data_IF_925128487543
#
_entry.id   IF_925128487543
#
_cell.length_a   1.000
_cell.length_b   1.000
_cell.length_c   1.000
_cell.angle_alpha   90.00
_cell.angle_beta   90.00
_cell.angle_gamma   90.00
#
_symmetry.space_group_name_H-M   'P 1'
#
loop_
_entity.id
_entity.type
_entity.pdbx_description
1 polymer ?
#
# COMPACT_ATOMS: atom_id res chain seq x y z
N UNK A 1 -36.70 -1.25 0.37
CA UNK A 1 -37.22 -0.12 -0.75
C UNK A 1 -36.35 -0.52 -2.10
N UNK A 2 -36.76 -0.88 -2.69
CA UNK A 2 -36.39 -0.88 -4.39
C UNK A 2 -35.56 -0.08 -4.58
N UNK A 3 -34.08 -0.05 -4.91
CA UNK A 3 -33.83 0.64 -5.42
C UNK A 3 -34.43 1.16 -7.43
N UNK A 4 -34.04 2.34 -7.27
CA UNK A 4 -34.20 2.64 -8.88
C UNK A 4 -33.75 1.53 -10.37
N UNK A 5 -33.97 1.42 -11.30
CA UNK A 5 -33.56 0.63 -11.91
C UNK A 5 -32.39 1.33 -12.42
N UNK A 6 -31.39 1.40 -11.95
CA UNK A 6 -30.01 2.43 -12.13
C UNK A 6 -29.69 1.36 -13.74
N UNK A 7 -29.18 1.97 -15.21
CA UNK A 7 -28.76 1.54 -16.45
C UNK A 7 -27.24 0.77 -15.72
N UNK A 8 -26.97 -0.40 -15.42
CA UNK A 8 -25.31 -1.14 -15.77
C UNK A 8 -24.68 0.15 -16.76
N UNK A 9 -24.04 0.61 -16.31
CA UNK A 9 -22.61 0.78 -17.86
C UNK A 9 -22.03 -0.44 -17.66
N UNK A 10 -21.78 -0.65 -19.06
CA UNK A 10 -20.52 -1.93 -19.77
C UNK A 10 -18.89 -0.93 -19.49
N UNK A 11 -18.51 -2.08 -18.49
CA UNK A 11 -16.84 -2.19 -18.26
C UNK A 11 -16.35 -1.28 -18.97
N UNK A 12 -16.14 -1.51 -20.34
CA UNK A 12 -15.21 -0.78 -21.52
C UNK A 12 -15.65 1.00 -21.64
N UNK A 13 -16.81 1.28 -21.18
CA UNK A 13 -17.22 2.91 -21.26
C UNK A 13 -17.15 3.54 -19.53
N UNK A 14 -16.44 2.60 -18.73
CA UNK A 14 -16.07 3.13 -17.49
C UNK A 14 -14.86 4.04 -17.72
N UNK A 15 -14.22 5.34 -17.10
CA UNK A 15 -13.51 5.80 -17.40
C UNK A 15 -11.78 5.62 -16.72
N UNK A 16 -12.24 4.47 -15.67
CA UNK A 16 -10.70 3.52 -15.42
C UNK A 16 -9.43 4.87 -14.59
N UNK A 17 -10.41 6.21 -13.88
CA UNK A 17 -9.45 7.04 -13.79
C UNK A 17 -8.43 6.59 -12.65
N UNK A 18 -9.26 6.40 -12.00
CA UNK A 18 -8.30 5.84 -10.49
C UNK A 18 -6.98 4.93 -10.85
N UNK A 19 -7.40 3.95 -11.20
CA UNK A 19 -6.71 2.62 -12.25
C UNK A 19 -5.56 3.18 -12.83
N UNK A 20 -5.47 4.42 -13.75
CA UNK A 20 -4.89 4.85 -15.01
C UNK A 20 -3.80 5.69 -14.19
N UNK A 21 -4.20 6.55 -13.14
CA UNK A 21 -3.12 7.34 -12.05
C UNK A 21 -2.41 6.41 -10.92
N UNK A 22 -3.15 5.70 -10.69
CA UNK A 22 -2.43 4.85 -9.84
C UNK A 22 -1.28 4.24 -10.67
N UNK A 23 -1.47 3.50 -11.67
CA UNK A 23 -0.61 2.92 -12.42
C UNK A 23 0.67 3.96 -12.94
N UNK A 24 0.37 5.41 -13.28
CA UNK A 24 1.70 6.45 -13.41
C UNK A 24 2.42 6.88 -12.18
N UNK A 25 1.61 6.88 -10.96
CA UNK A 25 2.26 6.84 -9.78
C UNK A 25 3.54 5.53 -9.49
N UNK A 26 2.95 4.72 -9.20
CA UNK A 26 3.40 3.38 -9.16
C UNK A 26 4.57 3.16 -10.10
N UNK A 27 4.19 3.70 -11.60
CA UNK A 27 5.51 3.98 -12.46
C UNK A 27 6.72 4.79 -12.24
N UNK A 28 6.09 5.79 -11.87
CA UNK A 28 6.94 7.26 -11.79
C UNK A 28 7.71 6.70 -10.76
N UNK A 29 7.02 6.59 -9.35
CA UNK A 29 7.68 6.02 -8.14
C UNK A 29 8.85 4.75 -8.64
N UNK A 30 8.90 3.75 -9.39
CA UNK A 30 9.46 3.22 -9.81
C UNK A 30 10.78 3.21 -10.51
N UNK A 31 10.60 4.33 -11.47
CA UNK A 31 11.35 5.19 -12.65
C UNK A 31 12.54 6.28 -11.52
N UNK A 32 11.64 6.42 -10.42
CA UNK A 32 12.56 7.74 -9.85
C UNK A 32 13.79 6.26 -8.90
N UNK A 33 13.32 5.16 -8.44
CA UNK A 33 14.12 4.27 -7.87
C UNK A 33 15.01 3.67 -8.76
N UNK A 34 14.43 3.30 -10.17
CA UNK A 34 15.78 2.99 -10.90
C UNK A 34 17.18 3.81 -11.32
N UNK A 35 16.85 5.42 -11.31
CA UNK A 35 17.86 6.50 -11.88
C UNK A 35 19.06 6.24 -10.45
N UNK A 36 18.49 5.90 -9.46
CA UNK A 36 19.73 6.00 -8.53
C UNK A 36 20.76 4.91 -9.38
N UNK A 37 20.58 3.28 -9.17
CA UNK A 37 21.24 2.73 -9.81
C UNK A 37 21.58 3.14 -10.83
N UNK A 38 20.90 3.58 -12.23
CA UNK A 38 21.27 4.15 -13.34
C UNK A 38 22.21 4.79 -13.56
N UNK A 39 22.20 5.97 -12.46
CA UNK A 39 23.54 7.00 -12.50
C UNK A 39 24.68 6.49 -11.64
N UNK A 40 24.36 5.50 -11.20
CA UNK A 40 25.90 4.74 -10.47
C UNK A 40 26.28 3.93 -11.42
N UNK A 41 25.69 3.07 -12.31
CA UNK A 41 26.10 2.02 -12.86
C UNK A 41 26.86 3.09 -14.48
N UNK A 42 25.78 4.40 -14.19
CA UNK A 42 26.58 5.05 -15.86
C UNK A 42 28.27 5.80 -15.50
N UNK A 43 28.31 6.16 -14.22
CA UNK A 43 29.38 6.99 -13.85
C UNK A 43 29.95 6.25 -13.33
N UNK A 44 30.14 4.60 -12.83
CA UNK A 44 31.47 3.52 -12.73
C UNK A 44 31.98 2.62 -14.42
N UNK A 45 30.77 3.46 -15.19
CA UNK A 45 30.97 3.24 -16.48
C UNK A 45 32.31 4.44 -17.46
N UNK A 46 32.02 5.78 -16.90
CA UNK A 46 32.40 6.68 -17.31
C UNK A 46 33.87 7.05 -16.37
N UNK A 47 35.02 6.55 -16.81
CA UNK A 47 36.10 6.77 -16.50
C UNK A 47 36.59 8.53 -17.01
N UNK A 48 36.83 9.20 -15.79
CA UNK A 48 37.03 10.18 -15.69
C UNK A 48 36.24 11.53 -15.51
N UNK A 49 36.61 13.20 -14.93
CA UNK A 49 35.75 14.04 -14.75
C UNK A 49 34.85 14.15 -14.04
N UNK A 50 34.61 14.15 -12.82
CA UNK A 50 34.76 15.66 -11.78
C UNK A 50 33.84 15.17 -10.30
N UNK A 51 35.00 15.04 -9.44
CA UNK A 51 34.45 14.67 -7.60
C UNK A 51 33.64 15.88 -7.30
N UNK A 52 32.67 16.81 -8.01
CA UNK A 52 31.74 18.19 -7.57
C UNK A 52 30.40 17.77 -7.60
N UNK A 53 30.10 17.05 -8.58
CA UNK A 53 28.69 16.29 -8.51
C UNK A 53 28.56 15.39 -7.56
N UNK A 54 29.62 14.76 -6.59
CA UNK A 54 29.45 13.85 -6.65
C UNK A 54 28.85 13.58 -4.60
N UNK A 55 28.11 14.83 -4.10
CA UNK A 55 28.01 15.16 -2.86
C UNK A 55 26.58 15.34 -2.33
N UNK A 56 25.53 16.05 -3.52
CA UNK A 56 24.76 16.61 -3.33
C UNK A 56 23.62 16.55 -3.36
N UNK A 57 22.72 15.35 -4.78
CA UNK A 57 21.47 15.84 -5.02
C UNK A 57 20.78 14.41 -4.68
N UNK A 58 21.38 12.90 -4.96
CA UNK A 58 20.25 12.14 -4.12
C UNK A 58 20.95 10.93 -3.81
N UNK A 59 21.08 10.88 -2.30
CA UNK A 59 21.11 9.69 -1.71
C UNK A 59 19.42 9.46 -0.86
N UNK A 60 19.39 8.06 -1.76
CA UNK A 60 17.77 7.95 -0.72
C UNK A 60 17.65 6.09 -0.86
N UNK A 61 17.46 5.00 0.08
CA UNK A 61 16.64 4.10 0.00
C UNK A 61 15.09 4.84 0.48
N UNK A 62 13.85 3.49 0.29
CA UNK A 62 12.71 3.87 0.62
C UNK A 62 12.65 3.82 2.03
N UNK A 63 13.88 3.53 2.77
CA UNK A 63 14.02 4.14 4.59
C UNK A 63 14.59 4.89 4.82
N UNK A 64 15.19 5.47 4.03
CA UNK A 64 16.04 7.63 4.11
C UNK A 64 16.39 7.76 2.54
N UNK A 65 15.22 8.64 2.45
CA UNK A 65 16.06 9.45 1.00
C UNK A 65 15.87 11.01 1.67
N UNK A 66 17.64 11.53 1.35
CA UNK A 66 17.53 12.89 1.32
C UNK A 66 17.28 13.78 0.41
N UNK A 67 15.93 14.61 -0.47
CA UNK A 67 15.92 15.57 -0.93
C UNK A 67 16.96 16.76 -0.59
N UNK A 68 18.22 16.61 -1.42
CA UNK A 68 18.95 17.86 -1.34
C UNK A 68 18.43 19.28 -2.09
N UNK A 69 17.30 19.62 -1.76
CA UNK A 69 16.77 21.08 -3.03
C UNK A 69 17.09 22.24 -2.24
N UNK A 70 17.98 22.92 -2.50
CA UNK A 70 18.56 24.43 -1.45
C UNK A 70 18.97 24.20 -0.32
N UNK A 71 19.61 23.30 0.22
CA UNK A 71 20.46 23.26 1.57
C UNK A 71 18.91 22.88 2.90
N UNK A 72 17.76 21.76 2.11
CA UNK A 72 17.46 21.40 3.19
C UNK A 72 17.23 19.80 2.73
N UNK A 73 17.72 19.09 3.99
CA UNK A 73 17.95 17.44 3.59
C UNK A 73 16.45 17.13 4.13
N UNK A 74 15.77 16.91 3.41
CA UNK A 74 14.22 16.16 3.57
C UNK A 74 14.72 14.98 3.39
N UNK A 75 14.80 14.02 4.75
CA UNK A 75 14.40 12.78 5.13
C UNK A 75 13.45 12.25 5.20
N UNK A 76 13.05 11.56 3.81
CA UNK A 76 11.40 10.46 4.13
C UNK A 76 11.77 9.06 4.60
N UNK A 77 11.36 8.82 5.75
CA UNK A 77 11.29 8.09 6.77
C UNK A 77 10.37 7.32 6.74
N UNK A 78 10.26 5.57 6.66
CA UNK A 78 8.93 4.80 7.00
C UNK A 78 8.83 4.62 8.50
N UNK A 79 7.51 4.99 8.98
CA UNK A 79 7.38 5.37 9.90
C UNK A 79 7.55 3.80 11.33
N UNK A 80 7.06 2.59 10.57
CA UNK A 80 7.26 1.39 10.92
C UNK A 80 8.90 1.20 11.26
N UNK A 81 9.83 1.62 10.16
CA UNK A 81 11.13 1.24 10.15
C UNK A 81 11.74 2.11 11.43
N UNK A 82 11.45 3.31 11.75
CA UNK A 82 11.89 4.14 12.51
C UNK A 82 11.44 3.74 14.00
N UNK A 83 10.48 3.21 14.30
CA UNK A 83 10.00 2.63 15.22
C UNK A 83 10.96 1.13 15.27
N UNK A 84 11.77 0.32 14.18
CA UNK A 84 12.11 -0.65 14.77
C UNK A 84 13.68 0.16 15.09
N UNK A 85 14.34 1.01 14.65
CA UNK A 85 15.53 1.65 14.74
C UNK A 85 15.83 2.09 16.12
N UNK A 86 14.44 2.69 16.73
CA UNK A 86 14.16 2.99 18.28
C UNK A 86 14.16 1.92 18.90
N UNK A 87 13.65 0.68 18.58
CA UNK A 87 13.80 -0.30 19.43
C UNK A 87 14.43 -1.23 19.88
N UNK A 88 15.37 -1.53 18.71
CA UNK A 88 17.09 -1.69 18.22
C UNK A 88 18.20 -0.99 18.91
N UNK A 89 17.68 0.37 18.55
CA UNK A 89 19.49 1.29 19.14
C UNK A 89 18.64 1.59 20.73
N UNK A 90 17.42 1.89 21.29
CA UNK A 90 17.07 2.58 22.13
C UNK A 90 16.83 4.22 21.92
N UNK A 91 17.64 4.51 21.05
CA UNK A 91 17.87 6.34 20.68
C UNK A 91 17.40 6.40 19.09
N UNK A 92 16.44 7.73 19.28
CA UNK A 92 15.92 8.46 18.53
C UNK A 92 17.04 9.59 18.12
N UNK A 93 17.31 9.73 16.54
CA UNK A 93 17.44 11.24 16.81
C UNK A 93 16.44 11.70 16.61
N UNK A 94 16.34 13.40 16.55
CA UNK A 94 15.06 14.36 16.64
C UNK A 94 15.30 14.16 14.51
N UNK A 95 16.03 14.08 13.82
CA UNK A 95 16.10 14.55 12.93
C UNK A 95 14.75 13.12 12.02
N UNK A 96 14.99 12.10 12.69
CA UNK A 96 14.56 10.49 12.49
C UNK A 96 12.95 11.25 12.52
N UNK A 97 12.74 11.14 13.85
CA UNK A 97 11.49 11.47 14.35
C UNK A 97 10.41 12.10 13.86
N UNK A 98 11.10 13.75 13.17
CA UNK A 98 10.65 14.39 12.88
C UNK A 98 9.94 13.99 11.28
N UNK A 99 11.18 13.12 10.59
CA UNK A 99 11.06 12.30 9.16
C UNK A 99 10.22 11.51 9.65
N UNK A 100 9.73 10.84 10.44
CA UNK A 100 8.64 9.67 10.80
C UNK A 100 7.36 10.21 10.29
N UNK A 101 7.40 11.42 11.76
CA UNK A 101 6.21 12.17 12.08
C UNK A 101 5.41 12.75 10.73
N UNK A 102 6.67 13.35 9.73
CA UNK A 102 5.49 14.05 8.67
C UNK A 102 5.24 12.78 7.55
N UNK A 103 6.02 12.19 7.13
CA UNK A 103 5.48 10.71 6.30
C UNK A 103 4.34 10.16 7.19
N UNK A 104 3.77 10.14 8.33
CA UNK A 104 2.88 9.45 9.56
C UNK A 104 1.74 10.60 9.29
N UNK A 105 1.63 11.68 9.16
CA UNK A 105 1.12 13.08 9.30
C UNK A 105 0.65 12.87 8.10
N UNK A 106 0.79 12.58 6.26
CA UNK A 106 1.01 12.49 5.52
C UNK A 106 -0.21 11.66 4.53
N UNK A 107 0.69 10.45 5.15
CA UNK A 107 -0.33 9.27 4.84
C UNK A 107 -1.58 9.19 5.96
N UNK A 108 -1.60 9.97 7.06
CA UNK A 108 -2.53 10.20 7.90
C UNK A 108 -3.86 10.77 6.66
N UNK A 109 -3.49 11.51 6.99
CA UNK A 109 -4.29 12.76 5.74
C UNK A 109 -4.79 12.32 4.64
N UNK A 110 -3.71 11.35 3.88
CA UNK A 110 -4.48 10.08 2.70
C UNK A 110 -4.85 8.87 2.46
N UNK A 111 -5.28 8.78 3.79
CA UNK A 111 -5.61 7.10 3.75
C UNK A 111 -4.85 6.39 4.58
N UNK A 112 -4.17 6.80 5.31
CA UNK A 112 -2.98 5.15 6.19
C UNK A 112 -2.20 4.17 4.67
N UNK A 113 -3.44 2.93 4.75
CA UNK A 113 -2.43 2.44 3.50
C UNK A 113 -2.36 2.95 2.25
N UNK A 114 -3.09 3.91 2.01
CA UNK A 114 -2.24 4.50 0.90
C UNK A 114 -1.34 4.14 0.53
N UNK A 115 0.06 4.42 0.91
CA UNK A 115 1.19 3.59 0.54
C UNK A 115 1.26 2.37 0.15
N UNK A 116 0.62 1.78 0.53
CA UNK A 116 0.64 0.10 -0.02
C UNK A 116 -0.16 0.01 -1.23
N UNK A 117 -0.81 0.88 -2.18
CA UNK A 117 -1.84 0.66 -3.63
C UNK A 117 -0.44 1.63 -4.21
N UNK A 118 -0.06 2.54 -3.85
CA UNK A 118 0.55 3.52 -4.33
C UNK A 118 2.01 4.12 -4.71
N UNK A 119 2.47 3.39 -3.13
CA UNK A 119 4.09 3.91 -3.71
C UNK A 119 4.91 2.51 -3.11
N UNK A 120 4.06 1.87 -2.74
CA UNK A 120 4.91 0.55 -2.42
C UNK A 120 5.57 -0.26 -3.38
N UNK A 121 6.66 -0.62 -3.42
CA UNK A 121 7.00 -1.24 -4.84
C UNK A 121 6.42 -3.26 -4.85
N UNK A 122 6.66 -3.80 -3.89
CA UNK A 122 5.71 -4.95 -3.69
C UNK A 122 4.23 -5.11 -3.87
N UNK A 123 3.55 -3.70 -3.98
CA UNK A 123 1.94 -3.29 -4.23
C UNK A 123 2.07 -3.81 -5.63
N UNK A 124 2.57 -3.37 -6.37
CA UNK A 124 3.21 -3.19 -8.05
C UNK A 124 3.42 -4.27 -8.16
N UNK A 125 4.02 -5.03 -8.16
CA UNK A 125 4.56 -6.59 -8.52
C UNK A 125 2.92 -7.49 -8.44
N UNK A 126 2.90 -7.49 -7.08
CA UNK A 126 1.20 -8.11 -7.13
C UNK A 126 -0.24 -7.66 -7.51
N UNK A 127 0.43 -6.09 -8.10
CA UNK A 127 -0.96 -5.66 -9.01
C UNK A 127 -0.65 -6.11 -10.75
N UNK A 128 0.59 -6.74 -11.11
CA UNK A 128 0.87 -6.83 -11.90
C UNK A 128 0.78 -8.27 -12.16
N UNK A 129 1.24 -9.28 -10.87
CA UNK A 129 0.59 -10.78 -11.02
C UNK A 129 -0.60 -10.97 -10.84
N UNK A 130 -2.00 -10.14 -10.21
CA UNK A 130 -2.83 -10.50 -10.50
C UNK A 130 -3.60 -10.78 -11.92
N UNK A 131 -3.32 -10.65 -12.76
CA UNK A 131 -4.10 -11.44 -14.30
C UNK A 131 -3.90 -12.41 -13.89
N UNK A 132 -2.45 -13.12 -13.16
CA UNK A 132 -1.86 -14.39 -13.97
C UNK A 132 -2.55 -15.10 -12.44
N UNK A 133 -2.72 -14.53 -10.98
CA UNK A 133 -3.57 -15.51 -10.24
C UNK A 133 -4.58 -15.67 -10.69
N UNK A 134 -5.61 -14.68 -11.40
CA UNK A 134 -6.52 -15.20 -11.84
C UNK A 134 -6.57 -16.25 -13.07
N UNK A 135 -6.09 -16.08 -13.89
CA UNK A 135 -5.71 -17.36 -14.76
C UNK A 135 -4.96 -18.62 -14.55
N UNK A 136 -4.35 -18.47 -13.68
CA UNK A 136 -4.06 -19.88 -12.87
C UNK A 136 -5.27 -20.48 -12.23
N UNK A 137 -5.77 -19.94 -10.99
CA UNK A 137 -6.91 -20.11 -10.31
C UNK A 137 -7.93 -20.71 -10.89
N UNK A 138 -8.05 -20.01 -12.40
CA UNK A 138 -9.25 -20.41 -13.16
C UNK A 138 -9.15 -21.82 -13.48
N UNK A 139 -7.45 -22.47 -13.92
CA UNK A 139 -6.83 -23.15 -14.58
C UNK A 139 -7.04 -24.65 -13.59
N UNK A 140 -6.52 -24.12 -12.16
CA UNK A 140 -6.60 -24.86 -11.16
C UNK A 140 -6.95 -25.67 -10.01
N UNK A 141 -8.37 -24.65 -10.31
CA UNK A 141 -9.53 -24.75 -9.46
C UNK A 141 -9.53 -24.81 -7.87
N UNK A 142 -7.99 -23.99 -7.46
CA UNK A 142 -7.69 -23.53 -6.27
C UNK A 142 -8.59 -22.74 -5.46
N UNK A 143 -9.20 -23.00 -4.25
CA UNK A 143 -10.07 -22.14 -3.43
C UNK A 143 -9.28 -21.27 -2.48
N UNK A 144 -10.03 -19.81 -2.80
CA UNK A 144 -8.76 -18.46 -1.96
C UNK A 144 -9.13 -19.02 -0.81
N UNK A 145 -7.83 -19.17 0.03
CA UNK A 145 -7.53 -18.69 1.77
C UNK A 145 -7.89 -17.47 1.98
N UNK A 146 -8.92 -17.13 2.59
CA UNK A 146 -9.13 -16.20 3.84
C UNK A 146 -8.16 -16.03 4.72
N UNK A 147 -6.81 -15.36 4.93
CA UNK A 147 -6.19 -15.68 6.05
C UNK A 147 -6.69 -14.06 7.13
N UNK A 148 -6.37 -14.39 8.55
CA UNK A 148 -6.99 -13.41 9.58
C UNK A 148 -6.29 -12.26 9.40
N UNK A 149 -6.78 -11.01 9.01
CA UNK A 149 -5.80 -10.05 9.19
C UNK A 149 -5.87 -9.48 10.45
N UNK A 150 -6.49 -10.22 11.06
CA UNK A 150 -5.90 -9.99 13.08
C UNK A 150 -4.18 -10.37 13.31
N UNK A 151 -3.33 -11.39 12.87
CA UNK A 151 -2.24 -11.88 12.77
C UNK A 151 -1.10 -10.42 12.66
N UNK A 152 -1.45 -9.85 11.26
CA UNK A 152 -0.41 -8.65 11.23
C UNK A 152 -0.44 -7.84 12.78
N UNK A 153 -1.73 -7.71 12.91
CA UNK A 153 -1.17 -6.62 14.67
C UNK A 153 -0.46 -7.53 15.73
N UNK A 154 -0.85 -8.73 15.52
CA UNK A 154 -0.16 -9.73 16.54
C UNK A 154 1.23 -9.65 16.01
N UNK A 155 1.71 -9.62 14.94
CA UNK A 155 3.05 -9.52 14.56
C UNK A 155 3.83 -8.19 14.47
N UNK A 156 3.05 -7.23 14.35
CA UNK A 156 3.87 -5.80 15.12
C UNK A 156 4.33 -5.89 16.04
N UNK A 157 3.85 -5.83 17.55
CA UNK A 157 4.50 -6.09 18.68
C UNK A 157 5.36 -6.92 18.96
N UNK A 158 5.26 -8.21 18.13
CA UNK A 158 6.54 -9.30 18.45
C UNK A 158 7.36 -8.85 17.79
N UNK A 159 7.50 -8.27 16.03
CA UNK A 159 8.58 -7.81 15.51
C UNK A 159 9.53 -6.86 15.97
N UNK A 160 8.89 -5.87 16.66
CA UNK A 160 9.28 -4.50 17.76
C UNK A 160 10.07 -5.34 19.04
N UNK A 161 9.39 -6.26 19.42
CA UNK A 161 10.15 -6.98 20.52
C UNK A 161 11.25 -7.71 20.26
N UNK A 162 11.17 -8.29 19.18
CA UNK A 162 12.70 -8.99 18.72
C UNK A 162 13.82 -8.21 18.40
N UNK A 163 12.87 -7.29 17.65
CA UNK A 163 14.32 -5.88 17.32
C UNK A 163 14.64 -5.21 18.55
N UNK A 164 14.22 -4.63 19.51
CA UNK A 164 14.42 -4.45 21.06
C UNK A 164 15.55 -5.84 21.38
N UNK A 165 15.10 -6.98 21.52
CA UNK A 165 16.25 -7.78 22.21
C UNK A 165 17.36 -8.57 21.56
N UNK A 166 16.93 -7.92 19.91
CA UNK A 166 18.53 -8.43 19.31
C UNK A 166 19.52 -7.40 18.74
N UNK A 167 18.75 -5.95 18.83
CA UNK A 167 19.10 -5.02 18.71
C UNK A 167 19.53 -4.35 17.21
N UNK A 168 18.93 -5.65 16.40
CA UNK A 168 18.79 -5.75 14.60
C UNK A 168 17.57 -5.20 14.85
N UNK A 169 17.19 -4.60 13.10
CA UNK A 169 15.52 -4.45 12.56
C UNK A 169 15.56 -5.91 12.11
N UNK A 170 14.72 -6.66 12.86
CA UNK A 170 14.90 -8.00 11.94
C UNK A 170 13.57 -7.70 10.90
N UNK A 171 12.46 -7.25 11.17
CA UNK A 171 11.82 -7.05 9.83
C UNK A 171 12.04 -6.69 8.54
N UNK A 172 13.63 -5.89 8.46
CA UNK A 172 14.03 -5.30 7.20
C UNK A 172 15.02 -6.39 6.56
N UNK A 173 15.17 -7.83 7.69
CA UNK A 173 16.12 -8.66 7.08
C UNK A 173 15.28 -9.38 5.83
N UNK A 174 14.40 -9.69 6.68
CA UNK A 174 12.97 -10.72 5.92
C UNK A 174 11.81 -10.18 5.42
N UNK A 175 12.10 -8.48 4.85
CA UNK A 175 10.92 -7.95 4.31
C UNK A 175 11.29 -7.93 2.80
N UNK A 176 10.48 -8.23 2.01
CA UNK A 176 10.04 -8.47 0.74
C UNK A 176 9.77 -7.14 0.03
N UNK A 177 9.50 -6.37 0.57
CA UNK A 177 9.83 -4.65 0.10
C UNK A 177 11.04 -4.20 -0.11
N UNK A 178 12.33 -4.69 1.23
CA UNK A 178 13.12 -3.96 1.06
C UNK A 178 14.10 -5.45 -0.16
N UNK A 179 13.87 -6.26 0.03
CA UNK A 179 15.09 -7.37 -0.74
C UNK A 179 14.05 -6.67 -2.29
N UNK A 180 13.08 -6.69 -2.39
CA UNK A 180 12.86 -5.79 -3.85
C UNK A 180 13.83 -4.76 -4.02
N UNK A 181 13.25 -3.48 -3.35
CA UNK A 181 13.80 -2.45 -3.72
C UNK A 181 15.41 -2.78 -3.66
N UNK A 182 16.28 -3.31 -2.87
CA UNK A 182 17.84 -3.78 -3.02
C UNK A 182 18.22 -4.37 -4.70
N UNK A 183 16.94 -5.33 -4.88
CA UNK A 183 17.70 -6.05 -6.36
C UNK A 183 17.09 -5.10 -7.26
N UNK A 184 16.21 -4.21 -7.26
CA UNK A 184 15.97 -2.88 -8.09
C UNK A 184 17.12 -2.00 -8.07
N UNK A 185 17.61 -1.57 -7.01
CA UNK A 185 18.53 -0.60 -6.33
C UNK A 185 20.51 -1.16 -6.64
N UNK A 186 20.42 -2.23 -6.42
CA UNK A 186 22.11 -2.93 -6.83
C UNK A 186 21.68 -4.09 -7.36
N UNK A 187 20.76 -4.34 -7.96
CA UNK A 187 20.79 -5.38 -9.43
C UNK A 187 21.33 -6.93 -8.48
N UNK A 188 21.36 -6.95 -6.98
CA UNK A 188 21.48 -7.82 -5.96
C UNK A 188 20.15 -8.99 -6.13
N UNK A 189 20.20 -10.08 -7.01
CA UNK A 189 19.81 -11.04 -7.03
C UNK A 189 19.09 -11.99 -6.27
N UNK A 190 19.55 -11.88 -4.87
CA UNK A 190 19.60 -12.52 -3.42
C UNK A 190 18.10 -12.35 -3.45
N UNK A 191 17.79 -11.29 -3.39
CA UNK A 191 16.53 -10.63 -2.85
C UNK A 191 15.02 -11.16 -3.38
N UNK A 192 15.67 -11.59 -4.67
CA UNK A 192 14.62 -11.91 -5.74
C UNK A 192 13.68 -13.51 -5.64
N UNK A 193 15.23 -14.30 -5.08
CA UNK A 193 14.54 -15.37 -3.95
C UNK A 193 13.43 -15.10 -3.39
N UNK A 194 13.26 -14.15 -2.52
CA UNK A 194 12.23 -13.93 -1.22
C UNK A 194 11.18 -13.87 -1.96
N UNK A 195 11.08 -12.21 -2.89
CA UNK A 195 10.54 -12.03 -3.51
C UNK A 195 9.14 -12.85 -4.27
N UNK A 196 10.37 -13.94 -4.81
CA UNK A 196 9.18 -15.00 -5.48
C UNK A 196 8.62 -16.02 -5.03
N UNK A 197 9.08 -16.17 -3.82
CA UNK A 197 8.26 -17.25 -3.14
C UNK A 197 7.10 -16.27 -2.20
N UNK A 198 7.34 -15.16 -1.71
CA UNK A 198 6.14 -13.81 -1.77
C UNK A 198 5.41 -14.43 -2.21
N UNK A 199 5.54 -13.61 -4.22
CA UNK A 199 4.39 -14.07 -4.89
C UNK A 199 4.21 -15.46 -5.47
N UNK A 200 4.74 -16.43 -4.89
CA UNK A 200 4.05 -17.99 -5.20
C UNK A 200 3.11 -18.24 -4.09
N UNK A 201 3.55 -17.76 -2.71
CA UNK A 201 2.44 -17.84 -1.96
C UNK A 201 0.83 -16.86 -2.42
N UNK A 202 1.45 -15.34 -2.70
CA UNK A 202 0.03 -14.98 -3.24
C UNK A 202 -0.65 -15.79 -4.52
N UNK A 203 0.04 -16.23 -5.64
CA UNK A 203 -0.30 -17.09 -6.37
C UNK A 203 -1.11 -18.48 -6.30
N UNK A 204 -0.77 -19.19 -5.04
CA UNK A 204 -1.10 -20.48 -4.73
C UNK A 204 -2.12 -20.22 -3.47
N UNK A 205 -1.52 -19.86 -2.27
CA UNK A 205 -2.45 -19.78 -1.23
C UNK A 205 -3.62 -18.45 -1.30
N UNK A 206 -3.64 -17.43 -1.20
CA UNK A 206 -4.14 -16.41 -0.56
C UNK A 206 -4.32 -15.36 -1.82
N UNK A 207 -5.23 -14.56 -2.02
CA UNK A 207 -4.94 -13.19 -2.81
C UNK A 207 -4.59 -11.77 -2.04
N UNK A 208 -3.16 -11.30 -1.84
CA UNK A 208 -2.88 -10.65 -1.32
C UNK A 208 -2.59 -10.43 0.28
N UNK A 209 -2.37 -12.49 0.71
CA UNK A 209 -2.08 -12.75 2.14
C UNK A 209 -0.97 -12.16 2.67
N UNK A 210 0.20 -11.76 1.99
CA UNK A 210 1.08 -11.06 2.84
C UNK A 210 0.39 -9.99 3.38
N UNK A 211 0.23 -9.03 2.74
CA UNK A 211 -0.28 -7.50 2.80
C UNK A 211 -1.46 -7.36 3.66
N UNK A 212 -2.19 -8.44 3.42
CA UNK A 212 -3.52 -8.58 4.87
C UNK A 212 -3.15 -9.25 5.66
N UNK A 213 -2.54 -9.88 5.99
CA UNK A 213 -2.15 -11.21 7.21
C UNK A 213 -1.17 -11.29 7.74
N UNK A 214 0.34 -10.59 7.34
CA UNK A 214 1.78 -10.90 7.68
C UNK A 214 2.53 -9.69 7.57
N UNK A 215 2.11 -8.71 6.99
CA UNK A 215 2.78 -7.64 6.78
C UNK A 215 2.75 -6.57 8.12
N UNK A 216 3.57 -6.02 8.94
CA UNK A 216 3.98 -5.29 9.71
C UNK A 216 3.53 -3.86 9.58
N UNK A 217 4.24 -3.50 8.34
CA UNK A 217 3.99 -2.16 7.62
C UNK A 217 2.78 -2.28 6.99
N UNK A 218 2.44 -2.83 6.82
CA UNK A 218 0.63 -2.54 6.60
C UNK A 218 -0.09 -2.46 7.71
N UNK A 219 0.26 -3.26 9.14
CA UNK A 219 -0.41 -3.43 9.80
C UNK A 219 -0.41 -1.83 10.55
N UNK A 220 0.92 -1.31 10.82
CA UNK A 220 1.16 0.32 11.16
C UNK A 220 0.20 1.86 9.82
N UNK A 221 0.35 1.23 8.92
CA UNK A 221 -0.31 2.07 8.12
C UNK A 221 -1.89 1.74 8.24
N UNK A 222 -2.31 0.94 8.61
CA UNK A 222 -3.70 0.55 8.63
C UNK A 222 -4.37 1.44 9.90
N UNK A 223 -3.40 1.25 11.28
CA UNK A 223 -3.57 2.17 12.50
C UNK A 223 -3.52 3.36 12.07
N UNK A 224 -2.91 4.31 11.34
CA UNK A 224 -2.70 5.48 11.07
C UNK A 224 -3.94 5.79 10.18
N UNK A 225 -4.10 4.91 9.24
CA UNK A 225 -5.50 4.62 8.01
C UNK A 225 -7.08 4.78 9.10
N UNK A 226 -7.41 4.33 9.97
CA UNK A 226 -8.36 4.34 11.08
C UNK A 226 -9.17 5.31 11.55
N UNK A 227 -8.20 6.31 11.87
CA UNK A 227 -8.72 7.65 12.45
C UNK A 227 -8.20 9.06 11.22
N UNK A 228 -7.97 8.35 9.63
CA UNK A 228 -7.98 9.02 8.74
C UNK A 228 -9.43 9.16 8.15
N UNK A 229 -9.32 10.95 7.62
CA UNK A 229 -10.63 11.33 7.20
C UNK A 229 -10.87 11.18 5.75
N UNK A 230 -10.13 10.28 4.62
CA UNK A 230 -10.86 10.21 3.12
C UNK A 230 -10.69 8.61 3.54
N UNK A 231 -12.41 8.88 2.87
CA UNK A 231 -12.97 7.32 3.27
C UNK A 231 -13.94 7.18 1.42
N UNK A 232 -14.12 5.78 0.84
CA UNK A 232 -14.83 5.40 0.30
C UNK A 232 -16.23 5.52 0.72
N UNK A 233 -17.37 6.10 0.26
CA UNK A 233 -18.42 6.04 0.35
C UNK A 233 -19.25 5.62 -0.55
N UNK A 234 -20.53 5.38 0.07
CA UNK A 234 -21.53 4.44 -0.97
C UNK A 234 -22.95 4.91 -1.35
N UNK A 235 -23.39 5.39 -2.34
CA UNK A 235 -24.57 6.05 -1.92
C UNK A 235 -25.95 5.28 -2.19
N UNK A 236 -26.97 4.54 -1.24
CA UNK A 236 -27.67 4.00 -1.22
C UNK A 236 -29.02 3.96 -2.11
N UNK A 237 -29.44 5.12 -2.49
CA UNK A 237 -29.80 5.47 -3.00
C UNK A 237 -29.50 4.86 -4.89
N UNK A 238 -28.74 4.80 -4.88
CA UNK A 238 -27.79 4.46 -6.60
C UNK A 238 -27.60 3.13 -6.67
N UNK A 239 -26.64 2.31 -5.32
CA UNK A 239 -26.27 0.99 -5.19
C UNK A 239 -27.42 0.12 -5.39
N UNK A 240 -27.15 -0.77 -6.02
CA UNK A 240 -28.36 -2.39 -6.12
C UNK A 240 -27.75 -3.49 -6.12
N UNK A 241 -26.51 -3.40 -5.09
CA UNK A 241 -25.87 -4.54 -4.13
C UNK A 241 -25.43 -5.74 -5.40
N UNK A 242 -25.60 -5.77 -6.48
CA UNK A 242 -24.80 -6.32 -7.61
C UNK A 242 -23.63 -6.69 -7.37
N UNK A 243 -22.66 -6.43 -6.23
CA UNK A 243 -21.60 -6.88 -5.58
C UNK A 243 -19.82 -7.26 -6.76
N UNK A 244 -20.11 -6.32 -7.81
CA UNK A 244 -19.26 -6.16 -8.98
C UNK A 244 -18.22 -5.54 -8.51
N UNK A 245 -18.25 -4.72 -7.60
CA UNK A 245 -17.14 -4.09 -6.68
C UNK A 245 -16.12 -4.81 -6.28
N UNK A 246 -16.65 -5.47 -5.65
CA UNK A 246 -16.20 -6.75 -4.43
C UNK A 246 -15.46 -7.52 -5.23
N UNK A 247 -15.35 -7.79 -6.55
CA UNK A 247 -14.74 -8.28 -7.08
C UNK A 247 -12.92 -7.88 -7.91
N UNK A 248 -13.56 -6.41 -7.73
CA UNK A 248 -12.08 -5.86 -8.38
C UNK A 248 -11.73 -5.23 -7.22
N UNK A 249 -12.25 -5.44 -5.92
CA UNK A 249 -11.06 -5.06 -4.27
C UNK A 249 -10.33 -5.33 -4.86
N UNK A 250 -8.92 -4.90 -4.19
CA UNK A 250 -8.02 -5.66 -3.43
C UNK A 250 -8.17 -6.93 -1.93
N UNK A 251 -8.82 -6.27 -1.38
CA UNK A 251 -9.45 -6.60 -0.19
C UNK A 251 -11.06 -7.51 0.30
N UNK A 252 -11.86 -7.88 -0.50
CA UNK A 252 -13.09 -8.04 -0.86
C UNK A 252 -14.32 -7.67 0.17
N UNK A 253 -13.74 -8.39 1.28
CA UNK A 253 -14.42 -8.41 2.71
C UNK A 253 -14.71 -6.95 3.51
N UNK A 254 -14.13 -5.80 3.20
CA UNK A 254 -13.93 -4.92 3.48
C UNK A 254 -15.48 -4.19 2.98
N UNK A 255 -15.68 -4.53 1.42
CA UNK A 255 -17.39 -4.31 1.17
C UNK A 255 -18.18 -4.89 1.13
N UNK A 256 -18.27 -5.68 2.20
CA UNK A 256 -19.66 -6.35 2.29
C UNK A 256 -20.40 -5.75 3.71
N UNK A 257 -20.28 -5.25 4.42
CA UNK A 257 -20.94 -4.00 5.69
C UNK A 257 -21.38 -3.27 4.49
N UNK A 258 -20.73 -2.52 3.72
CA UNK A 258 -21.65 -1.32 2.92
C UNK A 258 -22.21 -1.87 2.19
N UNK A 259 -22.06 -2.63 1.47
CA UNK A 259 -22.82 -3.09 0.10
C UNK A 259 -24.00 -3.53 1.02
N UNK A 260 -23.82 -4.11 1.91
CA UNK A 260 -25.63 -5.21 2.56
C UNK A 260 -25.78 -3.53 3.50
N UNK A 261 -26.04 -2.79 3.37
CA UNK A 261 -26.43 -1.38 3.48
C UNK A 261 -26.02 -1.23 5.28
N UNK A 262 -24.77 -2.01 6.10
CA UNK A 262 -25.17 -2.03 7.39
C UNK A 262 -24.08 -0.61 7.17
N UNK A 263 -23.30 0.20 7.04
CA UNK A 263 -22.54 1.22 7.01
C UNK A 263 -22.67 2.11 5.64
N UNK A 264 -22.79 3.26 5.66
CA UNK A 264 -22.48 4.46 4.35
C UNK A 264 -21.39 4.07 4.19
N UNK A 265 -20.24 4.05 4.66
CA UNK A 265 -18.91 4.20 4.12
C UNK A 265 -18.35 2.65 4.42
N UNK A 266 -16.78 2.90 3.71
CA UNK A 266 -16.02 1.50 4.04
C UNK A 266 -15.16 2.19 5.76
N UNK A 267 -15.17 1.77 6.81
CA UNK A 267 -14.43 1.81 7.77
C UNK A 267 -13.79 0.96 8.04
N UNK A 268 -13.50 -0.05 7.50
CA UNK A 268 -12.24 -1.25 7.33
C UNK A 268 -10.79 -0.17 7.35
N UNK A 269 -9.67 -0.57 8.47
CA UNK A 269 -8.71 -0.25 8.15
C UNK A 269 -7.41 -1.15 7.10
N UNK A 270 -8.39 -2.36 6.42
CA UNK A 270 -7.83 -2.30 5.28
C UNK A 270 -8.02 -1.73 3.92
N UNK A 271 -8.59 -0.59 3.96
CA UNK A 271 -8.72 -0.46 2.81
C UNK A 271 -7.68 0.66 2.66
N UNK A 272 -6.84 0.14 1.60
CA UNK A 272 -5.80 0.98 0.77
C UNK A 272 -6.33 2.28 0.07
N UNK A 273 -7.35 2.72 -0.28
CA UNK A 273 -7.98 3.64 -1.16
C UNK A 273 -6.87 3.67 -2.34
N UNK A 274 -7.22 2.23 -3.20
CA UNK A 274 -6.72 2.21 -4.50
C UNK A 274 -7.96 2.71 -5.84
N UNK A 275 -9.03 2.76 -5.09
CA UNK A 275 -9.93 3.18 -6.52
C UNK A 275 -10.44 2.29 -7.51
N UNK A 276 -10.07 1.12 -7.51
CA UNK A 276 -10.63 0.30 -8.01
C UNK A 276 -11.96 -0.12 -8.02
N UNK A 277 -12.59 -0.33 -6.54
CA UNK A 277 -13.97 -0.50 -6.83
C UNK A 277 -15.13 0.72 -7.09
N UNK A 278 -14.26 1.68 -7.30
CA UNK A 278 -14.68 3.03 -7.71
C UNK A 278 -15.03 3.39 -9.43
N UNK A 279 -13.74 2.84 -10.07
CA UNK A 279 -13.54 2.98 -11.27
C UNK A 279 -14.45 1.48 -12.07
N UNK A 280 -14.61 0.09 -11.50
CA UNK A 280 -15.16 -0.86 -11.90
C UNK A 280 -16.96 -1.08 -11.47
N UNK A 281 -17.25 0.18 -10.92
CA UNK A 281 -18.41 0.15 -10.35
C UNK A 281 -19.40 0.82 -11.53
N UNK A 282 -20.60 -0.19 -12.22
CA UNK A 282 -21.60 -0.30 -12.97
C UNK A 282 -22.12 1.28 -12.95
N UNK A 283 -23.01 1.12 -11.71
CA UNK A 283 -23.82 2.27 -11.20
C UNK A 283 -23.31 3.41 -10.54
N UNK A 284 -22.29 3.32 -10.71
CA UNK A 284 -21.25 4.23 -10.29
C UNK A 284 -21.44 5.02 -8.76
N UNK A 285 -22.27 4.30 -7.83
CA UNK A 285 -22.80 4.62 -6.68
C UNK A 285 -21.35 4.59 -5.63
N UNK A 286 -20.43 4.65 -5.54
CA UNK A 286 -19.10 4.80 -4.72
C UNK A 286 -17.82 5.89 -4.95
N UNK A 287 -17.73 6.51 -3.81
CA UNK A 287 -17.00 7.60 -4.71
C UNK A 287 -16.06 8.14 -3.08
N UNK A 288 -14.85 8.47 -3.36
CA UNK A 288 -13.96 9.37 -2.32
C UNK A 288 -14.45 10.36 -1.80
N UNK A 289 -14.59 10.46 -0.33
CA UNK A 289 -15.22 12.02 0.00
C UNK A 289 -13.90 11.74 1.49
N UNK A 290 -13.84 13.30 1.74
CA UNK A 290 -13.37 13.71 2.97
C UNK A 290 -14.07 13.79 3.78
N UNK A 291 -14.47 12.56 4.90
CA UNK A 291 -15.18 13.20 6.29
C UNK A 291 -14.68 13.41 7.40
N UNK A 292 -13.99 14.78 7.42
CA UNK A 292 -13.72 15.15 8.32
C UNK A 292 -14.56 15.08 9.69
N UNK A 293 -15.28 14.36 9.96
CA UNK A 293 -16.23 13.83 11.02
C UNK A 293 -16.42 12.84 11.18
N UNK A 294 -15.74 12.24 11.90
CA UNK A 294 -16.29 10.82 12.87
C UNK A 294 -17.15 11.08 13.04
N UNK A 295 -18.54 12.35 13.47
CA UNK A 295 -19.73 12.29 13.86
C UNK A 295 -20.86 11.42 12.57
N UNK A 296 -20.56 11.22 11.74
CA UNK A 296 -21.26 10.49 10.80
C UNK A 296 -20.87 9.45 10.05
N UNK A 297 -19.92 9.11 10.00
CA UNK A 297 -19.38 7.73 9.60
C UNK A 297 -19.33 6.36 9.83
N UNK A 298 -20.58 5.60 9.03
CA UNK A 298 -20.84 4.25 9.86
C UNK A 298 -22.14 4.77 10.66
N UNK A 299 -22.71 5.80 10.12
CA UNK A 299 -24.15 6.03 10.65
C UNK A 299 -24.98 4.56 10.23
N UNK A 300 -25.71 3.67 10.89
CA UNK A 300 -26.42 2.45 10.56
C UNK A 300 -27.32 2.74 9.32
N UNK A 301 -27.21 2.84 8.10
CA UNK A 301 -28.32 3.08 7.62
C UNK A 301 -29.81 2.91 8.13
N UNK A 302 -30.14 4.21 8.15
CA UNK A 302 -31.67 4.12 9.34
C UNK A 302 -32.48 3.26 8.26
N UNK A 303 -32.98 2.43 9.24
CA UNK A 303 -34.20 1.21 8.53
C UNK A 303 -35.30 1.69 8.46
N UNK A 304 -35.98 1.78 7.30
CA UNK A 304 -37.63 1.79 7.27
C UNK A 304 -38.40 1.48 8.45
#
# INVERSE_FOLDING_TARGET
MAVPNVPHRSRDTLPHTWTKVRRLVQLTCLALFAIYPATHAWTAHSRGTDNLLRERLLQGHFAASALHAGGLSLNFADPFATLEVFAASHQVTVELAVAALIVAGFYWALGGRTFCAWVCPLGTVLDLAEPLHRRLRKRFGLRTRELDPALKYRLLPLVLGLSALTGLTCFELISPIFALSRAVAFGALSGLVLVALVVAFELFVSRRGWCEALCPVGALYGLIGKVSPVRVEIDHAICDECKVCARFCITPRILDAPIDRQTTAVISADCTLCGACIDDCPTGALTMKLAFRTAGVGRPVPTP
#
